data_IF_297981811024
#
_entry.id   IF_297981811024
#
_cell.length_a   1.000
_cell.length_b   1.000
_cell.length_c   1.000
_cell.angle_alpha   90.00
_cell.angle_beta   90.00
_cell.angle_gamma   90.00
#
_symmetry.space_group_name_H-M   'P 1'
#
loop_
_entity.id
_entity.type
_entity.pdbx_description
1 polymer ?
#
# COMPACT_ATOMS: atom_id res chain seq x y z
N UNK A 1 0.70 7.13 14.21
CA UNK A 1 1.31 6.33 13.31
C UNK A 1 0.05 5.50 12.68
N UNK A 2 0.17 5.51 11.18
CA UNK A 2 -1.02 4.79 10.39
C UNK A 2 -0.63 3.50 10.14
N UNK A 3 -1.36 2.57 9.77
CA UNK A 3 -1.07 1.56 9.34
C UNK A 3 -1.58 0.96 8.37
N UNK A 4 -0.60 0.52 7.40
CA UNK A 4 -0.87 0.01 5.90
C UNK A 4 -0.55 -1.45 5.74
N UNK A 5 -1.29 -2.29 5.24
CA UNK A 5 -1.06 -3.54 4.65
C UNK A 5 -1.30 -3.52 3.61
N UNK A 6 0.61 -3.84 2.73
CA UNK A 6 0.33 -4.50 1.48
C UNK A 6 -0.03 -6.09 1.15
N UNK A 7 -0.60 -6.02 0.30
CA UNK A 7 -1.24 -6.98 -0.44
C UNK A 7 -1.21 -7.51 -1.94
N UNK A 8 -1.18 -8.56 -2.23
CA UNK A 8 -1.01 -9.06 -4.34
C UNK A 8 -1.83 -9.38 -4.05
N UNK A 9 -2.08 -10.21 -5.44
CA UNK A 9 -2.90 -11.20 -5.61
C UNK A 9 -2.16 -12.30 -5.85
N UNK A 10 -0.38 -12.44 -6.18
CA UNK A 10 0.01 -13.77 -6.24
C UNK A 10 0.75 -13.87 -5.30
N UNK A 11 0.65 -13.16 -4.00
CA UNK A 11 1.73 -13.00 -3.32
C UNK A 11 3.45 -12.78 -3.01
N UNK A 12 3.69 -14.01 -3.72
CA UNK A 12 5.16 -13.82 -2.86
C UNK A 12 6.22 -13.20 -3.70
N UNK A 13 6.40 -12.61 -5.35
CA UNK A 13 7.42 -11.80 -5.56
C UNK A 13 7.19 -10.47 -5.51
N UNK A 14 6.18 -9.79 -6.15
CA UNK A 14 5.39 -9.01 -6.44
C UNK A 14 4.87 -8.45 -4.98
N UNK A 15 4.80 -9.24 -3.72
CA UNK A 15 4.01 -8.55 -2.90
C UNK A 15 5.39 -7.82 -1.99
N UNK A 16 6.54 -8.43 -2.13
CA UNK A 16 7.29 -8.11 -1.27
C UNK A 16 8.25 -7.29 -2.16
N UNK A 17 8.61 -7.00 -3.59
CA UNK A 17 8.89 -5.48 -4.35
C UNK A 17 8.00 -5.10 -3.73
N UNK A 18 6.57 -4.42 -3.57
CA UNK A 18 5.98 -3.54 -3.62
C UNK A 18 6.33 -3.10 -2.44
N UNK A 19 6.28 -3.75 -1.00
CA UNK A 19 6.54 -3.65 0.06
C UNK A 19 7.92 -2.95 0.50
N UNK A 20 8.96 -3.54 -0.20
CA UNK A 20 10.27 -3.18 -0.17
C UNK A 20 9.97 -1.46 -0.65
N UNK A 21 10.03 -1.55 -1.39
CA UNK A 21 9.77 0.12 -2.37
C UNK A 21 9.08 0.72 -1.63
N UNK A 22 7.54 0.78 -1.53
CA UNK A 22 7.00 1.49 -0.28
C UNK A 22 7.39 1.96 1.11
N UNK A 23 7.77 0.84 1.56
CA UNK A 23 9.36 1.09 2.51
C UNK A 23 10.39 2.20 2.60
N UNK A 24 11.02 1.86 1.57
CA UNK A 24 11.87 2.91 1.43
C UNK A 24 11.37 4.35 0.94
N UNK A 25 10.59 4.51 0.14
CA UNK A 25 9.49 5.87 -0.26
C UNK A 25 9.07 6.60 1.49
N UNK A 26 8.64 5.48 2.64
CA UNK A 26 7.85 5.83 4.06
C UNK A 26 9.36 6.06 4.82
N UNK A 27 10.46 5.83 4.51
CA UNK A 27 11.82 5.69 5.53
C UNK A 27 12.95 7.08 5.14
N UNK A 28 12.43 6.83 3.89
CA UNK A 28 13.22 8.39 2.99
C UNK A 28 12.34 9.86 2.96
N UNK A 29 11.38 9.56 3.11
CA UNK A 29 10.37 11.25 3.56
C UNK A 29 9.94 10.86 5.10
N UNK A 30 10.11 9.88 6.20
CA UNK A 30 10.31 9.87 7.13
C UNK A 30 8.48 9.96 7.63
N UNK A 31 7.57 9.18 6.34
CA UNK A 31 6.56 9.44 6.62
C UNK A 31 5.86 8.45 7.90
N UNK A 32 5.12 8.60 8.63
CA UNK A 32 3.98 8.46 9.58
C UNK A 32 3.21 7.09 9.55
N UNK A 33 4.22 5.83 8.52
CA UNK A 33 3.28 4.62 8.25
C UNK A 33 3.81 3.60 8.65
N UNK A 34 3.06 2.85 9.13
CA UNK A 34 4.31 1.54 9.47
C UNK A 34 3.38 0.38 8.52
N UNK A 35 3.99 -0.40 7.80
CA UNK A 35 3.58 -1.83 6.85
C UNK A 35 3.62 -2.59 7.23
N UNK A 36 2.35 -3.59 7.28
CA UNK A 36 2.09 -4.64 7.61
C UNK A 36 2.55 -5.41 5.88
N UNK A 37 2.83 -6.95 6.07
CA UNK A 37 3.01 -7.51 4.82
C UNK A 37 1.43 -8.82 5.13
N UNK A 38 0.79 -9.14 3.93
CA UNK A 38 -0.21 -9.81 4.13
C UNK A 38 -0.56 -9.95 3.04
N UNK A 39 -1.77 -11.17 2.75
CA UNK A 39 -2.61 -11.43 1.96
C UNK A 39 -4.00 -10.80 1.41
N UNK A 40 -4.52 -11.27 0.25
CA UNK A 40 -5.44 -10.40 -0.04
C UNK A 40 -6.72 -11.18 0.96
N UNK A 41 -6.39 -12.44 1.36
CA UNK A 41 -7.54 -12.43 1.87
C UNK A 41 -7.37 -11.67 3.82
N UNK A 42 -6.35 -11.21 4.26
CA UNK A 42 -6.09 -10.57 5.06
C UNK A 42 -6.62 -9.73 5.34
N UNK A 43 -7.08 -8.96 4.03
CA UNK A 43 -7.38 -7.40 3.59
C UNK A 43 -9.22 -7.17 4.42
N UNK A 44 -10.11 -8.28 4.99
CA UNK A 44 -11.40 -8.08 5.43
C UNK A 44 -11.17 -8.10 6.61
N UNK A 45 -10.19 -8.59 7.39
CA UNK A 45 -9.61 -8.86 8.86
C UNK A 45 -9.06 -7.58 9.32
N UNK A 46 -8.15 -7.26 8.28
CA UNK A 46 -7.36 -5.78 8.67
C UNK A 46 -8.03 -5.20 8.88
N UNK A 47 -7.43 -4.28 10.69
CA UNK A 47 -7.53 -3.44 11.34
C UNK A 47 -6.96 -2.48 10.98
N UNK A 48 -6.55 -1.74 9.93
CA UNK A 48 -5.90 -0.39 9.89
C UNK A 48 -6.40 0.52 8.67
N UNK A 49 -5.12 1.74 8.47
CA UNK A 49 -5.93 2.68 8.07
C UNK A 49 -5.70 3.00 6.51
N UNK A 50 -4.85 2.22 5.89
CA UNK A 50 -5.01 1.84 4.11
C UNK A 50 -4.62 0.72 3.71
N UNK A 51 -4.75 0.55 3.04
CA UNK A 51 -4.24 -0.81 1.61
C UNK A 51 -3.51 -0.21 0.62
N UNK A 52 -2.27 -1.22 0.42
CA UNK A 52 -1.78 -0.28 -0.44
C UNK A 52 -1.15 -1.46 -1.30
N UNK A 53 -1.29 -1.25 -1.99
CA UNK A 53 -1.57 -2.78 -3.29
C UNK A 53 -1.26 -2.15 -4.97
N UNK A 54 -0.96 -3.43 -5.89
CA UNK A 54 -1.12 -2.90 -7.57
C UNK A 54 -2.30 -2.54 -8.11
N UNK A 55 -2.32 -1.94 -9.18
CA UNK A 55 -3.30 -0.56 -9.48
C UNK A 55 -4.55 -1.76 -9.84
N UNK A 56 -3.93 -2.87 -10.74
CA UNK A 56 -5.40 -4.08 -11.00
C UNK A 56 -5.62 -4.25 -10.08
N UNK A 57 -5.05 -4.60 -8.71
CA UNK A 57 -5.66 -5.51 -7.36
C UNK A 57 -6.39 -4.43 -6.65
N UNK A 58 -6.29 -3.33 -6.57
CA UNK A 58 -6.95 -1.86 -6.00
C UNK A 58 -8.74 -1.76 -6.96
N UNK A 59 -8.76 -1.65 -8.49
CA UNK A 59 -9.51 -1.77 -8.87
C UNK A 59 -10.25 -2.75 -8.55
N UNK A 60 -10.40 -4.17 -8.30
CA UNK A 60 -10.61 -5.50 -7.87
C UNK A 60 -11.52 -5.37 -6.56
N UNK A 61 -10.54 -4.37 -5.58
CA UNK A 61 -11.02 -4.60 -4.15
C UNK A 61 -11.43 -2.74 -3.87
N UNK A 62 -11.54 -2.31 -4.80
CA UNK A 62 -12.32 -1.00 -5.02
C UNK A 62 -14.00 -1.55 -3.68
N UNK A 63 -14.12 -0.52 -2.39
CA UNK A 63 -15.10 -0.90 -1.96
C UNK A 63 -15.26 -1.66 -0.52
N UNK A 64 -13.97 -2.24 -0.95
CA UNK A 64 -14.02 -3.60 0.11
C UNK A 64 -13.02 -2.89 1.72
N UNK A 65 -12.31 -1.97 1.15
CA UNK A 65 -11.45 -1.29 2.56
C UNK A 65 -11.36 0.20 2.51
N UNK A 66 -11.94 0.93 3.06
CA UNK A 66 -11.79 2.53 3.17
C UNK A 66 -11.01 3.41 2.21
N UNK A 67 -9.61 2.95 2.30
CA UNK A 67 -8.78 3.53 1.87
C UNK A 67 -7.81 2.72 0.75
N UNK A 68 -8.27 2.87 -0.50
CA UNK A 68 -6.60 1.70 -0.74
C UNK A 68 -5.90 2.58 -2.23
N UNK A 69 -4.90 2.46 -1.91
CA UNK A 69 -3.59 3.33 -2.92
C UNK A 69 -3.01 1.89 -3.38
N UNK A 70 -3.54 2.39 -5.24
CA UNK A 70 -2.70 0.89 -6.04
C UNK A 70 -1.68 1.98 -7.00
N UNK A 71 -0.33 1.13 -7.00
CA UNK A 71 0.35 1.00 -7.77
C UNK A 71 0.53 1.25 -9.23
N UNK A 72 0.32 1.83 -9.79
CA UNK A 72 0.55 1.50 -11.28
C UNK A 72 2.19 1.04 -11.53
N UNK A 73 3.34 1.38 -11.33
CA UNK A 73 4.29 1.06 -11.36
C UNK A 73 5.13 1.18 -10.43
N UNK A 74 5.61 -0.16 -9.71
CA UNK A 74 6.10 -0.32 -8.48
C UNK A 74 7.78 0.27 -9.01
N UNK A 75 8.03 0.29 -9.25
CA UNK A 75 9.50 0.99 -9.74
C UNK A 75 9.50 2.58 -9.48
N UNK A 76 8.65 2.98 -9.84
CA UNK A 76 8.27 4.37 -10.00
C UNK A 76 7.96 5.21 -8.11
N UNK A 77 8.97 5.18 -7.59
CA UNK A 77 9.34 6.02 -6.22
C UNK A 77 8.76 7.05 -6.59
N UNK A 78 8.47 7.82 -7.52
CA UNK A 78 7.90 9.59 -7.26
C UNK A 78 6.20 8.95 -7.44
N UNK A 79 5.72 7.87 -7.91
CA UNK A 79 4.43 7.70 -7.90
C UNK A 79 4.08 7.34 -6.52
N UNK A 80 4.72 6.17 -5.94
CA UNK A 80 4.65 6.02 -4.62
C UNK A 80 4.34 6.95 -3.47
N UNK A 81 5.65 7.96 -4.03
CA UNK A 81 5.05 8.99 -2.63
C UNK A 81 4.46 9.95 -3.14
N UNK A 82 3.98 10.26 -4.10
CA UNK A 82 2.79 11.22 -4.29
C UNK A 82 1.58 10.97 -3.92
N UNK A 83 1.70 9.24 -3.94
CA UNK A 83 0.42 8.71 -3.52
C UNK A 83 -0.07 8.41 -1.80
N UNK A 84 1.28 8.43 -1.12
CA UNK A 84 1.12 8.32 0.27
C UNK A 84 1.09 9.85 0.59
N UNK A 85 1.72 11.06 -0.15
CA UNK A 85 1.37 12.16 0.23
C UNK A 85 0.10 12.60 -0.09
N UNK A 86 -0.62 12.00 -0.90
CA UNK A 86 -1.83 12.53 -1.06
C UNK A 86 -3.29 12.07 0.13
N UNK A 87 -3.02 10.86 0.37
CA UNK A 87 -3.15 10.12 1.56
C UNK A 87 -2.99 11.00 3.19
N UNK A 88 -1.68 11.25 3.32
CA UNK A 88 -1.45 11.94 4.42
C UNK A 88 -1.97 13.01 5.02
N UNK A 89 -2.17 14.15 3.41
CA UNK A 89 -2.76 15.14 3.56
C UNK A 89 -4.43 15.22 3.72
N UNK A 90 -4.92 14.11 3.46
CA UNK A 90 -6.14 14.26 3.49
C UNK A 90 -6.93 13.56 4.49
N UNK A 91 -5.91 13.39 6.06
CA UNK A 91 -6.18 12.87 6.78
C UNK A 91 -5.63 13.94 7.92
#
# INVERSE_FOLDING_TARGET
>A
MFKALIACRTGMGSSMMLKIKVDQVIRANKFPIELIHGTLSDVKSFEGDLLITMEDVADELKGEFPVIIGIKNLMDKQEIKEKLELFLYTK
#
